data_IF_766866652586
#
_entry.id   IF_766866652586
#
_cell.length_a   1.000
_cell.length_b   1.000
_cell.length_c   1.000
_cell.angle_alpha   90.00
_cell.angle_beta   90.00
_cell.angle_gamma   90.00
#
_symmetry.space_group_name_H-M   'P 1'
#
loop_
_entity.id
_entity.type
_entity.pdbx_description
1 polymer ?
#
# COMPACT_ATOMS: atom_id res chain seq x y z
N UNK A 1 5.18 11.68 -15.22
CA UNK A 1 4.81 10.48 -15.85
C UNK A 1 4.33 9.38 -14.87
N UNK A 2 5.07 9.06 -13.63
CA UNK A 2 4.82 8.41 -12.84
C UNK A 2 3.54 8.82 -11.75
N UNK A 3 3.74 9.89 -11.40
CA UNK A 3 2.22 10.46 -10.36
C UNK A 3 0.77 10.07 -10.97
N UNK A 4 0.69 9.94 -12.52
CA UNK A 4 -0.21 9.86 -12.88
C UNK A 4 -0.84 8.06 -13.05
N UNK A 5 0.46 7.22 -12.62
CA UNK A 5 0.34 5.63 -12.63
C UNK A 5 0.00 5.40 -10.87
N UNK A 6 0.37 5.93 -9.85
CA UNK A 6 -0.03 5.86 -8.73
C UNK A 6 -1.46 6.33 -8.50
N UNK A 7 -1.82 7.77 -9.17
CA UNK A 7 -3.12 7.79 -9.22
C UNK A 7 -4.01 6.80 -9.54
N UNK A 8 -3.81 6.32 -10.86
CA UNK A 8 -4.39 5.48 -11.41
C UNK A 8 -4.79 4.27 -10.96
N UNK A 9 -3.79 3.86 -10.00
CA UNK A 9 -3.66 2.32 -9.33
C UNK A 9 -4.20 2.65 -8.09
N UNK A 10 -4.21 3.63 -7.13
CA UNK A 10 -4.98 4.06 -6.13
C UNK A 10 -6.70 4.48 -6.47
N UNK A 11 -6.79 4.82 -7.69
CA UNK A 11 -7.96 4.94 -8.10
C UNK A 11 -8.61 3.58 -8.09
N UNK A 12 -7.84 2.50 -9.20
CA UNK A 12 -8.64 1.53 -9.01
C UNK A 12 -8.60 0.45 -8.00
N UNK A 13 -7.45 0.49 -6.74
CA UNK A 13 -7.79 -0.10 -5.50
C UNK A 13 -9.06 0.60 -5.10
N UNK A 14 -8.97 1.50 -4.51
CA UNK A 14 -10.33 2.45 -3.87
C UNK A 14 -11.45 1.44 -4.58
N UNK A 15 -11.90 1.35 -6.46
CA UNK A 15 -13.32 0.88 -7.05
C UNK A 15 -13.02 -0.31 -6.37
N UNK A 16 -11.94 -0.94 -6.85
CA UNK A 16 -12.29 -2.66 -5.94
C UNK A 16 -12.79 -2.70 -4.50
N UNK A 17 -12.38 -1.54 -3.72
CA UNK A 17 -13.54 -1.98 -2.93
C UNK A 17 -14.79 -1.41 -2.34
N UNK A 18 -15.83 -0.79 -3.64
CA UNK A 18 -17.12 -0.97 -4.01
C UNK A 18 -17.65 -1.96 -5.16
N UNK A 19 -16.71 -2.59 -5.93
CA UNK A 19 -17.40 -3.48 -6.69
C UNK A 19 -17.02 -5.07 -5.82
N UNK A 20 -15.77 -5.24 -5.07
CA UNK A 20 -15.39 -6.20 -4.38
C UNK A 20 -16.75 -6.93 -3.52
N UNK A 21 -17.28 -8.01 -3.12
CA UNK A 21 -18.16 -8.31 -2.43
C UNK A 21 -17.68 -9.61 -1.72
N UNK A 22 -16.78 -10.17 -2.03
CA UNK A 22 -15.65 -11.01 -1.17
C UNK A 22 -14.49 -10.49 -0.46
N UNK A 23 -14.24 -10.90 0.94
CA UNK A 23 -13.61 -10.70 1.75
C UNK A 23 -12.18 -10.36 1.57
N UNK A 24 -11.36 -11.33 1.07
CA UNK A 24 -10.44 -11.22 0.52
C UNK A 24 -9.77 -10.66 -0.98
N UNK A 25 -10.81 -10.22 -1.58
CA UNK A 25 -11.14 -9.48 -2.65
C UNK A 25 -11.04 -7.73 -2.19
N UNK A 26 -11.30 -7.52 -1.02
CA UNK A 26 -11.17 -6.33 -0.67
C UNK A 26 -9.98 -6.16 0.05
N UNK A 27 -9.19 -7.53 0.79
CA UNK A 27 -8.03 -7.02 1.50
C UNK A 27 -6.99 -6.78 0.28
N UNK A 28 -7.21 -7.80 -0.91
CA UNK A 28 -6.36 -6.99 -2.25
C UNK A 28 -6.52 -5.74 -2.94
N UNK A 29 -7.69 -5.41 -2.73
CA UNK A 29 -8.10 -4.03 -3.37
C UNK A 29 -7.38 -2.62 -2.20
N UNK A 30 -7.32 -3.04 -0.65
CA UNK A 30 -6.77 -2.08 -0.37
C UNK A 30 -5.25 -2.13 -0.39
N UNK A 31 -4.72 -3.27 -0.68
CA UNK A 31 -3.04 -3.25 -1.22
C UNK A 31 -2.93 -2.47 -2.08
N UNK A 32 -3.67 -2.57 -3.17
CA UNK A 32 -3.14 -1.85 -4.41
C UNK A 32 -3.45 -0.76 -4.44
N UNK A 33 -4.43 -0.21 -3.63
CA UNK A 33 -4.33 1.81 -3.23
C UNK A 33 -3.17 1.61 -2.36
N UNK A 34 -3.04 1.42 -1.15
CA UNK A 34 -1.31 1.51 -0.44
C UNK A 34 -0.56 1.53 -1.59
N UNK A 35 -0.19 0.50 -2.32
CA UNK A 35 0.61 0.16 -3.42
C UNK A 35 0.98 1.87 -4.24
N UNK A 36 -0.55 2.51 -4.83
CA UNK A 36 -0.26 3.43 -5.46
C UNK A 36 -0.02 4.63 -4.45
N UNK A 37 -0.57 4.65 -2.67
CA UNK A 37 -0.40 6.04 -2.32
C UNK A 37 1.14 5.78 -1.95
N UNK A 38 1.77 4.58 -2.13
CA UNK A 38 3.22 4.10 -1.67
C UNK A 38 4.10 5.06 -2.80
N UNK A 39 3.72 4.83 -4.13
CA UNK A 39 4.18 5.10 -5.23
C UNK A 39 4.32 6.80 -5.41
N UNK A 40 3.02 7.57 -4.98
CA UNK A 40 2.94 8.55 -5.16
C UNK A 40 4.03 9.45 -3.81
N UNK A 41 3.37 8.75 -2.84
CA UNK A 41 4.72 9.84 -1.73
C UNK A 41 6.30 9.71 -2.42
N UNK A 42 6.45 8.60 -2.89
CA UNK A 42 8.13 8.61 -3.18
C UNK A 42 8.70 9.10 -4.47
N UNK A 43 7.54 9.30 -5.04
CA UNK A 43 7.56 10.10 -6.63
C UNK A 43 8.07 11.62 -5.79
N UNK A 44 7.24 12.44 -4.83
CA UNK A 44 7.41 13.64 -4.55
C UNK A 44 8.62 13.70 -4.34
N UNK A 45 9.47 12.84 -3.43
CA UNK A 45 10.83 13.45 -3.11
C UNK A 45 11.97 13.37 -4.06
N UNK A 46 11.60 13.00 -4.96
CA UNK A 46 12.10 12.47 -6.44
C UNK A 46 13.08 13.67 -6.85
N UNK A 47 14.84 13.67 -6.65
CA UNK A 47 14.91 14.96 -7.56
C UNK A 47 15.83 14.36 -8.62
N UNK A 48 15.84 15.31 -9.85
CA UNK A 48 16.73 15.11 -11.26
C UNK A 48 17.91 15.12 -10.68
N UNK A 49 19.14 14.31 -11.01
CA UNK A 49 20.28 13.86 -10.96
C UNK A 49 20.74 13.65 -9.53
N UNK A 50 20.18 13.80 -8.69
CA UNK A 50 20.14 12.83 -6.65
C UNK A 50 20.14 11.65 -6.83
N UNK A 51 21.42 11.51 -6.48
CA UNK A 51 21.81 9.85 -6.12
C UNK A 51 20.77 9.61 -4.41
N UNK A 52 21.13 7.90 -4.20
CA UNK A 52 20.29 7.56 -3.64
C UNK A 52 21.16 7.82 -2.03
N UNK A 53 20.25 8.44 -0.95
CA UNK A 53 20.18 9.19 0.17
C UNK A 53 21.71 8.01 1.44
N UNK A 54 22.58 7.76 0.71
CA UNK A 54 23.26 6.52 1.70
C UNK A 54 24.81 7.18 1.36
N UNK A 55 25.33 8.02 2.28
CA UNK A 55 26.53 8.84 2.67
C UNK A 55 27.74 7.75 2.94
N UNK A 56 28.59 7.21 1.38
CA UNK A 56 28.90 6.25 1.97
C UNK A 56 30.69 6.39 1.76
N UNK A 57 31.22 7.70 1.76
CA UNK A 57 32.62 8.33 2.15
C UNK A 57 32.18 9.80 2.18
N UNK A 58 33.18 10.66 2.90
CA UNK A 58 33.22 11.81 2.95
C UNK A 58 33.56 12.99 1.92
N UNK A 59 34.05 12.47 0.68
CA UNK A 59 34.38 13.30 -0.43
C UNK A 59 32.82 13.10 -0.96
N UNK A 60 31.58 12.89 -0.65
CA UNK A 60 30.36 12.79 -1.73
C UNK A 60 30.01 14.13 -0.83
N UNK A 61 30.19 14.76 0.36
CA UNK A 61 29.44 16.22 0.92
C UNK A 61 29.18 17.08 0.05
N UNK A 62 29.43 17.07 -1.34
CA UNK A 62 28.93 18.02 -2.49
C UNK A 62 27.60 17.25 -3.57
N UNK A 63 27.41 16.07 -3.48
CA UNK A 63 26.75 15.36 -4.49
C UNK A 63 25.16 15.61 -4.07
N UNK A 64 24.35 16.05 -4.71
CA UNK A 64 22.82 15.91 -4.97
C UNK A 64 22.41 14.63 -4.86
N UNK A 65 22.00 14.49 -3.04
CA UNK A 65 20.64 13.71 -3.17
C UNK A 65 19.51 13.66 -2.79
N UNK A 66 18.60 12.70 -3.27
CA UNK A 66 17.02 12.36 -3.48
C UNK A 66 16.63 12.70 -1.53
N UNK A 67 15.60 12.95 -2.04
CA UNK A 67 14.57 13.27 -0.34
C UNK A 67 15.07 12.28 0.12
N UNK A 68 15.28 12.23 1.55
CA UNK A 68 15.03 11.04 2.51
C UNK A 68 13.61 11.07 3.75
N UNK A 69 13.54 12.10 3.14
CA UNK A 69 12.71 11.84 4.40
C UNK A 69 10.73 11.21 3.86
N UNK A 70 10.90 11.46 2.14
CA UNK A 70 9.85 10.43 1.76
C UNK A 70 10.34 8.91 1.79
N UNK A 71 11.07 8.26 1.75
CA UNK A 71 11.51 6.78 1.79
C UNK A 71 11.10 6.55 3.31
N UNK A 72 11.95 7.14 4.01
CA UNK A 72 11.53 6.95 5.67
C UNK A 72 9.74 6.67 6.18
N UNK A 73 9.30 7.47 5.97
CA UNK A 73 7.95 7.40 5.37
C UNK A 73 6.88 6.17 4.76
N UNK A 74 7.48 6.07 3.50
CA UNK A 74 7.25 4.98 2.99
C UNK A 74 7.80 3.67 3.54
N UNK A 75 8.90 3.61 3.95
CA UNK A 75 9.37 2.36 4.59
C UNK A 75 8.37 1.99 5.97
N UNK A 76 8.18 2.40 6.65
CA UNK A 76 7.45 2.66 7.87
C UNK A 76 5.78 2.41 7.50
N UNK A 77 5.25 3.04 6.43
CA UNK A 77 3.93 2.45 6.37
C UNK A 77 3.80 1.06 5.52
N UNK A 78 5.10 0.62 4.97
CA UNK A 78 5.01 -0.52 4.64
C UNK A 78 4.89 -1.89 5.67
N UNK A 79 5.56 -1.55 6.27
CA UNK A 79 5.39 -2.31 7.82
C UNK A 79 3.99 -2.53 8.36
N UNK A 80 3.27 -1.35 8.33
CA UNK A 80 1.69 -1.51 8.57
C UNK A 80 1.27 -1.91 8.01
N UNK A 81 1.51 -1.46 6.69
CA UNK A 81 0.28 -2.27 5.99
C UNK A 81 0.24 -3.70 5.63
N UNK A 82 1.34 -3.99 6.02
CA UNK A 82 1.63 -5.79 5.83
C UNK A 82 1.47 -6.18 7.29
N UNK A 83 1.00 -5.46 8.55
CA UNK A 83 0.56 -5.74 9.87
C UNK A 83 -1.01 -6.08 9.69
N UNK A 84 -1.62 -4.97 8.90
CA UNK A 84 -3.09 -4.79 8.80
C UNK A 84 -3.72 -5.89 7.86
N UNK A 85 -2.53 -5.74 6.75
CA UNK A 85 -3.50 -7.09 6.18
C UNK A 85 -3.14 -8.55 6.60
N UNK A 86 -1.87 -8.43 7.62
CA UNK A 86 -1.84 -9.92 8.23
C UNK A 86 -3.14 -10.58 9.35
N UNK A 87 -3.57 -9.04 9.73
CA UNK A 87 -4.80 -8.91 10.54
C UNK A 87 -6.40 -9.18 9.87
N UNK A 88 -6.09 -9.04 9.07
CA UNK A 88 -7.39 -8.84 8.06
C UNK A 88 -7.86 -10.23 7.81
N UNK A 89 -6.52 -11.25 7.13
CA UNK A 89 -6.36 -12.42 6.80
C UNK A 89 -7.16 -12.92 8.18
N UNK A 90 -6.12 -12.74 9.01
CA UNK A 90 -6.45 -13.50 10.62
C UNK A 90 -7.88 -13.77 10.68
N UNK A 91 -8.59 -12.36 10.24
CA UNK A 91 -9.61 -11.89 10.56
C UNK A 91 -11.15 -12.68 9.93
N UNK A 92 -10.53 -12.59 8.50
CA UNK A 92 -10.92 -13.67 7.56
C UNK A 92 -10.82 -15.26 7.38
N UNK A 93 -9.88 -15.61 8.17
CA UNK A 93 -10.01 -16.99 8.44
C UNK A 93 -10.98 -17.42 9.58
N UNK A 94 -11.01 -16.85 10.41
CA UNK A 94 -12.37 -16.92 11.70
C UNK A 94 -13.46 -16.99 11.03
N UNK A 95 -13.57 -15.71 10.08
CA UNK A 95 -14.73 -15.65 9.93
C UNK A 95 -15.36 -16.98 9.14
N UNK A 96 -14.31 -17.50 7.85
CA UNK A 96 -14.80 -18.75 7.76
C UNK A 96 -14.88 -19.51 8.30
N UNK A 97 -14.14 -20.10 9.29
CA UNK A 97 -14.50 -21.09 10.09
C UNK A 97 -15.85 -20.94 10.94
N UNK A 98 -16.53 -20.12 11.14
CA UNK A 98 -17.65 -20.04 12.04
C UNK A 98 -19.24 -19.82 10.78
N UNK A 99 -18.77 -18.92 9.75
CA UNK A 99 -19.68 -19.20 8.53
C UNK A 99 -19.92 -19.75 7.24
N UNK A 100 -18.69 -20.52 7.03
CA UNK A 100 -18.39 -21.07 6.02
C UNK A 100 -18.30 -20.49 4.55
N UNK A 101 -18.18 -19.25 5.22
CA UNK A 101 -18.74 -18.23 3.40
C UNK A 101 -17.49 -16.50 3.36
N UNK A 102 -17.09 -16.33 2.60
CA UNK A 102 -16.18 -15.12 2.36
C UNK A 102 -16.75 -14.04 1.64
N UNK A 103 -18.25 -13.98 1.53
CA UNK A 103 -19.11 -13.33 0.65
C UNK A 103 -20.07 -12.57 1.67
N UNK A 104 -20.18 -10.88 1.67
CA UNK A 104 -20.85 -10.36 2.67
C UNK A 104 -21.87 -10.17 2.57
N UNK A 105 -22.54 -10.32 1.08
CA UNK A 105 -24.25 -10.48 0.72
C UNK A 105 -24.61 -11.88 2.35
N UNK A 106 -23.87 -13.06 2.03
CA UNK A 106 -24.28 -13.93 2.68
C UNK A 106 -24.08 -14.10 3.95
N UNK A 107 -23.06 -13.45 4.99
CA UNK A 107 -22.47 -13.15 6.03
C UNK A 107 -23.57 -12.24 6.37
N UNK A 108 -24.15 -11.26 6.07
CA UNK A 108 -25.45 -10.23 6.31
C UNK A 108 -26.67 -11.15 6.62
N UNK A 109 -26.89 -12.19 5.74
CA UNK A 109 -28.44 -13.36 5.50
C UNK A 109 -27.69 -13.98 6.65
N UNK A 110 -26.89 -14.48 7.86
CA UNK A 110 -26.57 -15.14 8.64
C UNK A 110 -26.28 -14.77 9.78
N UNK A 111 -26.36 -12.93 9.83
CA UNK A 111 -26.67 -12.60 11.09
C UNK A 111 -27.78 -12.13 12.15
#
# INVERSE_FOLDING_TARGET
>A
MIQYASIFLFALGFYGLFVNKNVIKLIVSLNVMEIGLFLFIVSIGFVSEGIAPIVSSVDELGLIYVDPIPQALVLTAIVIGVGTTALGLAISKNIYDTYLTLELDELEANL
#
